data_IF_865056042683
#
_entry.id   IF_865056042683
#
_cell.length_a   1.000
_cell.length_b   1.000
_cell.length_c   1.000
_cell.angle_alpha   90.00
_cell.angle_beta   90.00
_cell.angle_gamma   90.00
#
_symmetry.space_group_name_H-M   'P 1'
#
loop_
_entity.id
_entity.type
_entity.pdbx_description
1 polymer ?
#
# COMPACT_ATOMS: atom_id res chain seq x y z
N UNK A 1 4.35 21.22 -66.05
CA UNK A 1 4.34 22.08 -64.73
C UNK A 1 3.12 21.32 -63.95
N UNK A 2 3.66 20.15 -62.81
CA UNK A 2 3.17 19.85 -61.48
C UNK A 2 4.11 19.06 -60.91
N UNK A 3 4.38 19.84 -59.40
CA UNK A 3 5.44 18.93 -58.27
C UNK A 3 4.72 18.37 -58.15
N UNK A 4 5.73 17.12 -57.97
CA UNK A 4 5.17 15.88 -56.50
C UNK A 4 5.72 16.26 -55.09
N UNK A 5 4.30 16.30 -54.65
CA UNK A 5 4.89 16.79 -52.95
C UNK A 5 5.16 15.37 -52.31
N UNK A 6 6.66 14.80 -51.79
CA UNK A 6 7.05 14.30 -51.10
C UNK A 6 6.08 14.74 -49.44
N UNK A 7 5.42 13.26 -49.29
CA UNK A 7 4.96 13.62 -47.84
C UNK A 7 6.38 13.19 -47.23
N UNK A 8 6.69 14.16 -46.28
CA UNK A 8 7.33 13.76 -45.26
C UNK A 8 6.62 13.09 -43.99
N UNK A 9 6.87 11.51 -43.85
CA UNK A 9 6.30 11.08 -42.33
C UNK A 9 6.53 11.74 -41.46
N UNK A 10 5.46 12.88 -40.20
CA UNK A 10 5.72 13.07 -39.52
C UNK A 10 5.90 11.81 -38.45
N UNK A 11 7.37 11.69 -37.83
CA UNK A 11 7.77 10.68 -36.54
C UNK A 11 7.07 11.17 -35.71
N UNK A 12 6.48 9.97 -34.49
CA UNK A 12 5.48 10.67 -33.29
C UNK A 12 6.47 11.30 -32.57
N UNK A 13 6.34 12.20 -31.99
CA UNK A 13 7.53 12.98 -31.03
C UNK A 13 7.16 12.07 -29.83
N UNK A 14 8.15 11.41 -29.55
CA UNK A 14 8.39 11.11 -27.82
C UNK A 14 8.33 12.48 -26.95
N UNK A 15 6.74 11.76 -26.18
CA UNK A 15 6.74 13.04 -25.06
C UNK A 15 8.02 13.20 -23.85
N UNK A 16 8.01 13.70 -23.03
CA UNK A 16 8.55 13.72 -22.43
C UNK A 16 9.26 12.32 -21.41
N UNK A 17 10.55 12.19 -20.78
CA UNK A 17 10.60 11.04 -20.44
C UNK A 17 9.70 10.71 -19.47
N UNK A 18 8.99 9.98 -18.86
CA UNK A 18 8.36 9.58 -17.56
C UNK A 18 8.72 9.26 -16.47
N UNK A 19 8.65 10.47 -15.41
CA UNK A 19 9.22 10.21 -14.69
C UNK A 19 9.20 8.90 -13.93
N UNK A 20 10.40 8.68 -12.68
CA UNK A 20 10.76 7.29 -12.16
C UNK A 20 9.45 6.99 -11.76
N UNK A 21 8.50 6.35 -11.55
CA UNK A 21 7.37 5.73 -10.59
C UNK A 21 7.75 5.68 -9.58
N UNK A 22 8.88 4.92 -8.97
CA UNK A 22 9.08 4.38 -8.00
C UNK A 22 9.43 5.86 -6.83
N UNK A 23 10.38 6.16 -7.74
CA UNK A 23 10.81 7.80 -6.95
C UNK A 23 9.46 8.59 -6.42
N UNK A 24 8.32 8.91 -7.52
CA UNK A 24 7.38 9.18 -7.37
C UNK A 24 6.36 8.40 -5.89
N UNK A 25 6.40 7.58 -6.12
CA UNK A 25 6.03 6.56 -5.18
C UNK A 25 6.74 6.77 -3.88
N UNK A 26 8.07 6.65 -3.62
CA UNK A 26 9.12 6.66 -2.39
C UNK A 26 8.55 8.32 -1.96
N UNK A 27 8.68 9.38 -2.29
CA UNK A 27 8.14 10.66 -2.24
C UNK A 27 6.92 11.00 -1.94
N UNK A 28 6.04 10.25 -1.12
CA UNK A 28 5.05 10.07 -0.66
C UNK A 28 4.61 9.57 0.48
N UNK A 29 6.13 8.83 0.85
CA UNK A 29 5.91 8.53 1.94
C UNK A 29 6.66 9.03 3.30
N UNK A 30 5.83 9.55 4.38
CA UNK A 30 6.15 10.42 5.31
C UNK A 30 6.41 9.47 6.79
N UNK A 31 7.62 9.86 7.17
CA UNK A 31 8.79 9.06 8.40
C UNK A 31 7.31 9.56 9.32
N UNK A 32 6.94 10.56 9.78
CA UNK A 32 5.88 10.96 11.28
C UNK A 32 4.15 10.00 10.99
N UNK A 33 3.85 9.87 10.01
CA UNK A 33 3.47 9.11 9.52
C UNK A 33 2.98 7.61 10.33
N UNK A 34 4.53 6.76 9.53
CA UNK A 34 4.80 5.63 10.09
C UNK A 34 5.08 5.69 11.37
N UNK A 35 5.77 6.43 11.95
CA UNK A 35 5.99 6.65 13.40
C UNK A 35 4.31 6.74 14.16
N UNK A 36 3.49 7.27 14.01
CA UNK A 36 2.19 7.49 14.70
C UNK A 36 1.52 6.03 14.46
N UNK A 37 1.73 5.62 13.69
CA UNK A 37 1.19 4.08 13.36
C UNK A 37 1.76 3.17 14.11
N UNK A 38 3.12 3.09 14.01
CA UNK A 38 3.65 2.07 14.98
C UNK A 38 3.31 2.16 16.70
N UNK A 39 3.20 4.11 16.56
CA UNK A 39 2.59 4.16 18.31
C UNK A 39 1.42 3.92 18.62
N UNK A 40 0.43 3.83 17.51
CA UNK A 40 -0.99 3.39 17.46
C UNK A 40 -1.15 1.94 18.56
N UNK A 41 -0.13 1.16 17.32
CA UNK A 41 -0.11 -0.39 17.08
C UNK A 41 0.23 -0.57 18.85
N UNK A 42 1.56 -0.01 19.62
CA UNK A 42 1.66 -0.56 21.33
C UNK A 42 0.83 -0.54 21.70
N UNK A 43 -0.46 0.34 21.99
CA UNK A 43 -1.51 0.34 22.91
C UNK A 43 -1.95 -0.91 23.51
N UNK A 44 -1.85 -2.18 22.32
CA UNK A 44 -2.60 -2.58 22.04
C UNK A 44 -2.01 -4.30 23.00
N UNK A 45 -0.60 -3.78 23.09
CA UNK A 45 0.18 -5.31 24.09
C UNK A 45 0.27 -6.22 23.19
N UNK A 46 0.36 -7.30 23.78
CA UNK A 46 0.78 -8.60 23.07
C UNK A 46 -0.90 -9.30 22.41
N UNK A 47 -0.80 -9.29 21.16
CA UNK A 47 -1.87 -9.17 20.18
C UNK A 47 -1.93 -10.84 19.68
N UNK A 48 -1.74 -11.88 20.55
CA UNK A 48 -2.13 -13.21 19.93
C UNK A 48 -3.23 -13.47 19.63
N UNK A 49 -3.45 -14.34 18.54
CA UNK A 49 -4.27 -14.50 18.04
C UNK A 49 -5.63 -15.30 19.25
N UNK A 50 -6.74 -15.02 18.66
CA UNK A 50 -8.13 -15.47 20.19
C UNK A 50 -7.79 -14.66 21.31
N UNK A 51 -7.15 -13.58 21.35
CA UNK A 51 -7.22 -12.89 22.56
C UNK A 51 -8.11 -11.56 22.06
N UNK A 52 -8.85 -10.74 23.22
CA UNK A 52 -9.60 -9.71 23.19
C UNK A 52 -8.53 -8.11 22.46
N UNK A 53 -7.25 -8.21 23.17
CA UNK A 53 -6.45 -7.14 22.73
C UNK A 53 -5.92 -7.52 21.29
N UNK A 54 -6.23 -9.07 20.22
CA UNK A 54 -5.85 -8.99 18.87
C UNK A 54 -7.25 -8.30 18.32
N UNK A 55 -8.04 -8.99 18.83
CA UNK A 55 -9.37 -8.70 18.07
C UNK A 55 -9.52 -6.54 18.18
N UNK A 56 -9.35 -6.18 19.19
CA UNK A 56 -8.94 -4.77 19.13
C UNK A 56 -8.35 -4.02 18.51
N UNK A 57 -7.26 -4.50 18.43
CA UNK A 57 -6.06 -4.37 17.32
C UNK A 57 -6.45 -4.09 15.59
N UNK A 58 -7.05 -5.44 15.74
CA UNK A 58 -7.83 -5.51 14.18
C UNK A 58 -8.92 -4.56 13.78
N UNK A 59 -9.27 -4.28 15.09
CA UNK A 59 -10.37 -2.86 14.34
C UNK A 59 -9.99 -1.72 14.66
N UNK A 60 -8.87 -1.59 15.24
CA UNK A 60 -8.16 -0.21 15.45
C UNK A 60 -7.76 0.17 13.90
N UNK A 61 -6.56 -1.24 13.28
CA UNK A 61 -6.34 -1.24 11.70
C UNK A 61 -7.44 -1.47 10.92
N UNK A 62 -8.41 -1.82 10.63
CA UNK A 62 -9.60 -1.71 10.05
C UNK A 62 -9.95 -0.43 9.70
N UNK A 63 -10.46 0.63 11.32
CA UNK A 63 -10.38 1.63 11.12
C UNK A 63 -9.89 2.77 10.52
N UNK A 64 -8.02 2.60 10.96
CA UNK A 64 -7.51 3.12 9.94
C UNK A 64 -7.20 3.14 8.70
N UNK A 65 -7.51 1.77 8.01
CA UNK A 65 -7.87 2.11 6.49
C UNK A 65 -8.25 2.32 6.21
N UNK A 66 -10.24 2.32 6.60
CA UNK A 66 -11.00 3.14 6.19
C UNK A 66 -11.05 4.55 5.86
N UNK A 67 -10.27 4.95 7.36
CA UNK A 67 -10.27 6.44 7.34
C UNK A 67 -9.00 7.00 6.37
N UNK A 68 -8.46 6.55 5.87
CA UNK A 68 -7.52 6.19 3.88
C UNK A 68 -8.24 6.18 2.65
N UNK A 69 -9.56 5.94 2.86
CA UNK A 69 -10.35 5.37 1.82
C UNK A 69 -10.59 4.73 1.45
N UNK A 70 -9.56 3.12 2.01
CA UNK A 70 -9.27 1.99 1.10
C UNK A 70 -10.44 1.08 2.11
N UNK A 71 -11.01 -0.12 0.45
CA UNK A 71 -11.67 -0.83 0.93
C UNK A 71 -11.01 -1.88 1.82
N UNK A 72 -12.00 -2.71 2.87
CA UNK A 72 -11.32 -3.53 3.75
C UNK A 72 -12.27 -4.99 3.93
N UNK A 73 -11.95 -5.91 4.43
CA UNK A 73 -12.54 -7.25 4.44
C UNK A 73 -11.67 -8.00 5.77
N UNK A 74 -12.30 -8.92 6.09
CA UNK A 74 -11.47 -9.59 7.29
C UNK A 74 -11.48 -11.41 6.61
N UNK A 75 -10.23 -11.49 6.90
CA UNK A 75 -9.70 -13.17 6.52
C UNK A 75 -9.82 -13.70 7.81
N UNK A 76 -10.82 -14.60 7.83
CA UNK A 76 -10.46 -16.02 8.90
C UNK A 76 -9.73 -16.96 8.46
N UNK A 77 -8.63 -17.36 9.18
CA UNK A 77 -8.09 -18.50 8.97
C UNK A 77 -7.63 -19.21 9.88
N UNK A 78 -7.56 -20.45 10.28
CA UNK A 78 -7.70 -21.39 11.63
C UNK A 78 -6.02 -21.38 11.55
N UNK A 79 -5.45 -20.98 13.16
CA UNK A 79 -3.95 -21.26 12.88
C UNK A 79 -3.76 -22.50 13.53
N UNK A 80 -2.91 -23.04 13.02
CA UNK A 80 -2.51 -24.70 14.11
C UNK A 80 -1.73 -24.68 14.57
N UNK A 81 -1.44 -23.82 16.05
CA UNK A 81 0.35 -23.74 16.84
C UNK A 81 0.91 -24.74 16.21
N UNK A 82 2.40 -24.86 16.29
CA UNK A 82 3.63 -25.97 16.01
C UNK A 82 3.34 -26.66 17.41
N UNK A 83 3.04 -27.97 17.48
CA UNK A 83 3.01 -29.09 18.34
C UNK A 83 4.19 -28.82 19.43
N UNK A 84 3.94 -28.78 20.15
CA UNK A 84 4.35 -28.54 21.48
C UNK A 84 5.60 -29.72 21.95
N UNK A 85 7.21 -29.40 21.65
CA UNK A 85 7.76 -30.30 21.40
C UNK A 85 8.23 -30.08 23.13
N UNK A 86 7.25 -31.24 24.24
CA UNK A 86 8.00 -31.12 25.49
C UNK A 86 9.29 -31.93 25.48
#
# INVERSE_FOLDING_TARGET
MVPAAAQRGESPSSGPPADDPIKALAGRLELERYKATVKGLTQFGDRRQGTDRNRAAVDWIEAQLKSYGCPTDRIKYEYQPPATQG
#
